data_IF_388144658348
#
_entry.id   IF_388144658348
#
_cell.length_a   1.000
_cell.length_b   1.000
_cell.length_c   1.000
_cell.angle_alpha   90.00
_cell.angle_beta   90.00
_cell.angle_gamma   90.00
#
_symmetry.space_group_name_H-M   'P 1'
#
loop_
_entity.id
_entity.type
_entity.pdbx_description
1 polymer ?
#
# COMPACT_ATOMS: atom_id res chain seq x y z
N UNK A 1 16.40 6.78 6.85
CA UNK A 1 15.40 6.24 8.17
C UNK A 1 14.80 5.23 7.56
N UNK A 2 15.05 3.82 8.49
CA UNK A 2 14.07 2.43 7.64
C UNK A 2 13.26 2.51 7.47
N UNK A 3 12.18 1.95 6.84
CA UNK A 3 10.52 1.33 6.68
C UNK A 3 10.17 1.60 8.03
N UNK A 4 10.84 0.58 9.30
CA UNK A 4 9.70 0.83 10.41
C UNK A 4 9.85 1.46 11.17
N UNK A 5 11.45 2.75 10.85
CA UNK A 5 11.43 3.80 11.93
C UNK A 5 10.38 5.02 11.54
N UNK A 6 10.08 4.79 10.36
CA UNK A 6 8.93 5.70 9.15
C UNK A 6 7.89 5.45 10.12
N UNK A 7 7.07 4.42 9.36
CA UNK A 7 5.90 3.79 10.68
C UNK A 7 5.85 4.32 11.80
N UNK A 8 6.68 4.28 12.59
CA UNK A 8 6.75 4.58 14.21
C UNK A 8 6.48 5.88 14.12
N UNK A 9 7.38 6.68 13.59
CA UNK A 9 7.40 8.16 13.74
C UNK A 9 6.20 9.03 13.08
N UNK A 10 5.65 8.49 12.08
CA UNK A 10 4.64 8.85 11.03
C UNK A 10 3.35 9.56 11.85
N UNK A 11 2.67 10.58 11.83
CA UNK A 11 1.44 10.91 12.54
C UNK A 11 0.27 9.78 11.75
N UNK A 12 -1.17 10.52 12.11
CA UNK A 12 -2.11 9.65 11.61
C UNK A 12 -2.57 9.94 10.32
N UNK A 13 -2.34 10.95 9.54
CA UNK A 13 -2.65 11.44 8.23
C UNK A 13 -1.04 10.60 7.26
N UNK A 14 -0.29 10.07 7.39
CA UNK A 14 0.89 9.95 7.23
C UNK A 14 0.73 7.80 7.14
N UNK A 15 0.10 7.77 8.32
CA UNK A 15 -0.68 6.24 8.73
C UNK A 15 -1.00 5.77 7.62
N UNK A 16 -2.14 6.51 7.61
CA UNK A 16 -3.88 6.25 6.96
C UNK A 16 -3.52 6.39 5.22
N UNK A 17 -2.45 7.19 5.10
CA UNK A 17 -2.12 7.42 3.31
C UNK A 17 -1.01 6.88 3.20
N UNK A 18 -0.21 5.99 3.60
CA UNK A 18 0.91 5.36 3.52
C UNK A 18 -0.20 3.23 3.52
N UNK A 19 -0.95 3.58 4.35
CA UNK A 19 -1.52 2.00 4.48
C UNK A 19 -2.66 2.12 3.14
N UNK A 20 -3.21 2.87 2.92
CA UNK A 20 -4.12 3.07 1.83
C UNK A 20 -3.55 3.05 0.18
N UNK A 21 -2.19 3.53 0.64
CA UNK A 21 -0.95 3.04 -0.86
C UNK A 21 -0.29 2.03 -1.08
N UNK A 22 -0.72 0.95 0.00
CA UNK A 22 -0.27 -0.10 0.41
C UNK A 22 -1.08 -1.27 -0.17
N UNK A 23 -2.50 -0.82 0.60
CA UNK A 23 -3.54 -1.92 -0.48
C UNK A 23 -4.22 -1.60 -1.58
N UNK A 24 -3.75 -0.66 -2.42
CA UNK A 24 -3.86 -0.48 -3.63
C UNK A 24 -2.84 -0.88 -4.74
N UNK A 25 -1.93 -1.05 -4.01
CA UNK A 25 -0.62 -1.93 -4.86
C UNK A 25 -0.80 -3.80 -4.55
N UNK A 26 -1.63 -4.09 -3.55
CA UNK A 26 -2.06 -5.28 -3.52
C UNK A 26 -3.30 -5.42 -4.28
N UNK A 27 -4.14 -4.63 -5.03
CA UNK A 27 -5.05 -4.88 -5.64
C UNK A 27 -4.64 -5.23 -7.26
N UNK A 28 -5.37 -6.25 -8.09
CA UNK A 28 -5.24 -6.35 -9.57
C UNK A 28 -5.47 -4.92 -10.25
N UNK A 29 -4.69 -4.58 -11.49
CA UNK A 29 -4.85 -3.04 -11.95
C UNK A 29 -6.07 -3.53 -13.02
N UNK A 30 -7.31 -2.59 -12.79
CA UNK A 30 -7.89 -2.23 -13.80
C UNK A 30 -7.81 -2.27 -14.75
N UNK A 31 -8.63 -3.19 -15.83
CA UNK A 31 -8.65 -2.98 -17.74
C UNK A 31 -8.72 -1.77 -18.20
N UNK A 32 -8.79 -1.59 -19.04
CA UNK A 32 -8.81 -0.62 -19.68
C UNK A 32 -11.01 0.25 -20.06
N UNK A 33 -10.99 1.31 -19.23
CA UNK A 33 -12.90 1.11 -19.28
C UNK A 33 -13.27 0.20 -18.10
N UNK A 34 -12.34 -0.14 -16.92
CA UNK A 34 -13.35 -0.92 -15.83
C UNK A 34 -13.52 0.43 -15.09
N UNK A 35 -14.25 -0.18 -13.86
CA UNK A 35 -14.91 0.84 -12.97
C UNK A 35 -13.71 1.54 -11.88
N UNK A 36 -14.64 2.49 -11.10
CA UNK A 36 -13.11 3.13 -10.62
C UNK A 36 -12.77 2.44 -9.51
N UNK A 37 -11.18 2.65 -9.28
CA UNK A 37 -10.82 1.93 -7.96
C UNK A 37 -11.39 1.75 -6.67
N UNK A 38 -11.91 0.73 -6.29
CA UNK A 38 -12.40 0.47 -4.90
C UNK A 38 -12.25 1.35 -3.83
N UNK A 39 -10.58 1.35 -3.87
CA UNK A 39 -9.80 2.32 -2.65
C UNK A 39 -10.19 3.63 -2.71
N UNK A 40 -10.59 3.97 -4.18
CA UNK A 40 -10.56 5.42 -4.29
C UNK A 40 -10.63 6.70 -3.27
N UNK A 41 -12.43 5.44 -2.70
CA UNK A 41 -12.76 7.07 -1.79
C UNK A 41 -11.70 6.91 -0.42
N UNK A 42 -11.48 5.87 -0.05
CA UNK A 42 -10.37 6.17 1.33
C UNK A 42 -9.59 7.48 1.55
N UNK A 43 -9.20 7.24 0.08
CA UNK A 43 -8.21 9.01 0.05
C UNK A 43 -9.15 10.32 0.62
N UNK A 44 -10.08 10.10 0.61
CA UNK A 44 -10.82 11.36 1.11
C UNK A 44 -10.63 11.33 2.14
N UNK A 45 -10.91 10.00 2.98
CA UNK A 45 -10.96 9.55 4.76
C UNK A 45 -9.07 9.94 4.94
N UNK A 46 -8.58 10.01 4.06
CA UNK A 46 -7.63 9.98 4.44
C UNK A 46 -6.49 11.43 4.57
N UNK A 47 -7.61 12.35 3.58
CA UNK A 47 -7.61 13.81 3.31
C UNK A 47 -8.07 14.38 5.04
N UNK A 48 -9.58 14.00 4.90
CA UNK A 48 -10.23 14.74 5.93
C UNK A 48 -10.59 13.11 7.05
N UNK A 49 -9.90 13.39 8.20
CA UNK A 49 -10.17 12.39 9.89
C UNK A 49 -12.18 12.11 9.43
N UNK A 50 -12.71 12.82 9.48
CA UNK A 50 -14.17 13.38 9.72
C UNK A 50 -14.63 12.29 8.55
N UNK A 51 -14.42 11.91 8.00
CA UNK A 51 -14.56 11.21 6.69
C UNK A 51 -14.57 9.81 6.78
N UNK A 52 -13.37 9.46 7.76
CA UNK A 52 -12.48 8.35 7.75
C UNK A 52 -13.76 7.25 8.11
N UNK A 53 -14.22 7.02 8.57
CA UNK A 53 -15.48 5.97 9.06
C UNK A 53 -16.28 5.87 7.86
N UNK A 54 -17.04 6.68 7.11
CA UNK A 54 -17.70 6.55 5.66
C UNK A 54 -17.00 5.89 4.66
N UNK A 55 -15.52 6.81 4.17
CA UNK A 55 -14.96 6.09 3.15
C UNK A 55 -14.13 5.20 3.33
N UNK A 56 -14.24 3.95 4.66
CA UNK A 56 -14.00 3.03 5.45
C UNK A 56 -15.20 1.97 4.66
N UNK A 57 -16.23 2.90 5.06
CA UNK A 57 -17.23 1.88 4.87
C UNK A 57 -17.70 1.40 3.52
N UNK A 58 -17.39 2.71 2.94
CA UNK A 58 -17.55 2.87 1.09
C UNK A 58 -16.46 1.67 0.74
N UNK A 59 -15.08 1.56 0.66
CA UNK A 59 -14.24 0.77 0.70
C UNK A 59 -14.83 -0.61 0.30
N UNK A 60 -14.51 -0.95 2.04
CA UNK A 60 -15.30 -2.03 1.82
C UNK A 60 -16.47 -2.60 1.12
N UNK A 61 -17.81 -1.68 1.33
CA UNK A 61 -18.58 -2.53 -0.01
C UNK A 61 -17.94 -2.76 -1.02
N UNK A 62 -17.32 -1.92 -1.73
CA UNK A 62 -16.92 -1.70 -3.21
C UNK A 62 -15.97 -3.26 -3.34
N UNK A 63 -15.06 -3.45 -2.18
CA UNK A 63 -14.46 -4.61 -2.49
C UNK A 63 -15.07 -5.97 -1.99
N UNK A 64 -16.17 -5.99 -1.31
CA UNK A 64 -16.96 -7.21 -1.01
C UNK A 64 -17.79 -7.11 -2.45
N UNK A 65 -18.33 -6.30 -3.11
CA UNK A 65 -19.04 -6.37 -4.40
C UNK A 65 -17.67 -6.84 -5.95
N UNK A 66 -16.96 -7.10 -5.49
CA UNK A 66 -15.82 -7.71 -6.20
C UNK A 66 -16.57 -9.52 -6.43
N UNK A 67 -16.21 -9.95 -7.49
CA UNK A 67 -16.68 -11.65 -7.98
C UNK A 67 -14.82 -12.17 -7.73
N UNK A 68 -15.09 -13.67 -7.50
CA UNK A 68 -13.96 -13.93 -7.49
C UNK A 68 -12.08 -13.79 -7.45
N UNK A 69 -11.79 -12.62 -6.38
CA UNK A 69 -10.98 -11.56 -6.35
C UNK A 69 -9.15 -12.32 -6.46
N UNK A 70 -9.69 -13.49 -5.92
CA UNK A 70 -8.04 -13.79 -5.69
C UNK A 70 -7.28 -13.77 -4.70
N UNK A 71 -6.32 -14.34 -4.33
CA UNK A 71 -5.89 -13.84 -2.68
C UNK A 71 -5.09 -13.06 -1.95
N UNK A 72 -4.82 -12.04 -3.37
CA UNK A 72 -4.31 -10.65 -2.83
C UNK A 72 -5.58 -9.95 -2.19
N UNK A 73 -6.48 -9.73 -2.94
CA UNK A 73 -7.56 -8.70 -2.47
C UNK A 73 -8.68 -9.64 -1.29
N UNK A 74 -8.92 -11.33 -1.49
CA UNK A 74 -9.15 -11.76 0.08
C UNK A 74 -8.27 -11.09 1.95
N UNK A 75 -7.09 -10.56 1.27
CA UNK A 75 -6.27 -10.85 2.08
C UNK A 75 -6.31 -9.10 2.47
N UNK A 76 -6.82 -8.54 1.35
CA UNK A 76 -6.97 -6.60 1.04
C UNK A 76 -8.69 -6.66 1.72
N UNK A 77 -9.23 -7.19 1.89
CA UNK A 77 -10.65 -6.96 2.73
C UNK A 77 -10.54 -7.56 3.88
N UNK A 78 -9.85 -8.50 4.68
CA UNK A 78 -9.34 -8.68 6.11
C UNK A 78 -9.09 -7.28 6.39
N UNK A 79 -7.79 -6.83 6.04
CA UNK A 79 -6.80 -5.95 6.48
C UNK A 79 -8.17 -4.31 6.28
N UNK A 80 -8.51 -4.14 5.29
CA UNK A 80 -10.31 -3.28 5.73
C UNK A 80 -10.95 -3.39 6.62
N UNK A 81 -11.27 -4.82 7.15
CA UNK A 81 -12.49 -5.23 7.77
C UNK A 81 -11.58 -5.07 9.16
N UNK A 82 -10.59 -5.14 9.69
CA UNK A 82 -9.41 -4.84 10.57
C UNK A 82 -9.00 -3.48 10.74
N UNK A 83 -9.27 -2.15 10.23
CA UNK A 83 -9.02 -0.81 9.99
C UNK A 83 -10.11 -0.42 11.46
N UNK A 84 -8.96 0.18 12.19
CA UNK A 84 -9.82 1.17 13.40
C UNK A 84 -11.02 1.83 12.83
N UNK A 85 -12.12 2.28 13.70
CA UNK A 85 -13.07 2.99 13.43
C UNK A 85 -12.30 4.59 13.47
N UNK A 86 -11.42 4.89 14.66
CA UNK A 86 -10.82 6.03 14.57
C UNK A 86 -9.48 6.11 13.78
N UNK A 87 -9.46 6.99 13.00
CA UNK A 87 -8.22 7.26 12.23
C UNK A 87 -7.44 7.89 13.55
N UNK A 88 -7.12 6.87 14.62
CA UNK A 88 -6.01 7.86 15.85
C UNK A 88 -5.28 6.36 16.44
N UNK A 89 -4.20 6.92 17.02
CA UNK A 89 -3.30 5.73 18.16
C UNK A 89 -2.85 4.65 17.63
N UNK A 90 -2.72 3.57 18.49
CA UNK A 90 -1.38 2.33 18.11
C UNK A 90 -2.36 1.46 17.10
N UNK A 91 -4.02 1.69 17.40
CA UNK A 91 -4.26 0.45 16.45
C UNK A 91 -4.04 0.92 14.73
N UNK A 92 -4.19 2.09 14.42
CA UNK A 92 -3.93 2.93 13.74
C UNK A 92 -2.03 2.48 12.48
N UNK A 93 -1.83 2.40 13.48
CA UNK A 93 0.03 2.07 13.77
C UNK A 93 0.02 0.40 13.36
N UNK A 94 -0.28 0.23 13.95
CA UNK A 94 -0.27 -1.54 13.91
C UNK A 94 -1.04 -1.50 12.87
N UNK A 95 -2.35 -1.17 12.56
CA UNK A 95 -2.96 -1.29 10.88
C UNK A 95 -2.25 -1.13 9.62
N UNK A 96 -1.32 0.41 9.32
CA UNK A 96 -0.50 0.70 8.59
C UNK A 96 0.73 -0.56 8.23
N UNK A 97 1.30 -1.27 10.03
CA UNK A 97 1.89 -2.30 9.90
C UNK A 97 2.11 -3.53 8.72
N UNK A 98 0.63 -3.77 9.23
CA UNK A 98 0.09 -5.19 8.33
C UNK A 98 0.16 -4.61 7.15
N UNK A 99 -0.92 -3.74 6.44
CA UNK A 99 -0.59 -3.12 5.19
C UNK A 99 0.74 -2.82 4.50
N UNK A 100 1.31 -2.34 4.93
CA UNK A 100 3.20 -2.97 4.96
C UNK A 100 3.56 -4.04 4.03
N UNK A 101 3.13 -4.94 5.20
CA UNK A 101 3.52 -5.85 5.38
C UNK A 101 3.27 -6.98 4.08
N UNK A 102 1.54 -7.01 4.04
CA UNK A 102 1.04 -7.50 2.82
C UNK A 102 1.47 -6.97 1.80
N UNK A 103 1.56 -5.88 0.92
CA UNK A 103 1.98 -5.39 0.06
C UNK A 103 3.19 -5.88 -0.02
N UNK A 104 4.40 -6.05 0.61
CA UNK A 104 5.89 -6.27 0.15
C UNK A 104 5.52 -8.15 -0.17
N UNK A 105 5.25 -8.59 0.83
CA UNK A 105 4.80 -10.02 0.57
C UNK A 105 4.09 -10.34 -0.77
N UNK A 106 2.86 -9.08 -1.16
CA UNK A 106 2.35 -9.70 -2.77
C UNK A 106 3.68 -9.44 -3.40
N UNK A 107 4.28 -8.15 -3.29
CA UNK A 107 5.63 -7.73 -4.76
C UNK A 107 6.38 -9.26 -4.52
N UNK A 108 6.80 -9.73 -3.49
CA UNK A 108 7.91 -11.06 -3.09
C UNK A 108 7.05 -12.56 -4.15
N UNK A 109 5.86 -12.23 -4.06
CA UNK A 109 4.94 -13.67 -4.95
C UNK A 109 5.42 -13.25 -6.28
N UNK A 110 5.78 -12.26 -6.50
CA UNK A 110 6.20 -11.87 -8.17
C UNK A 110 7.24 -12.25 -8.77
N UNK A 111 8.15 -11.60 -7.29
CA UNK A 111 9.90 -12.41 -7.39
C UNK A 111 10.05 -13.22 -8.22
N UNK A 112 11.22 -13.54 -9.12
CA UNK A 112 12.22 -14.40 -9.12
C UNK A 112 12.09 -15.72 -7.73
N UNK A 113 11.65 -16.75 -7.93
CA UNK A 113 12.13 -18.01 -6.68
C UNK A 113 13.46 -17.93 -6.11
N UNK A 114 14.23 -17.16 -5.08
CA UNK A 114 15.68 -17.20 -4.37
C UNK A 114 15.68 -18.33 -3.13
N UNK A 115 16.48 -19.29 -3.69
CA UNK A 115 16.52 -20.22 -2.74
C UNK A 115 17.78 -19.27 -1.35
N UNK A 116 17.36 -19.28 -0.29
CA UNK A 116 18.24 -19.19 0.79
C UNK A 116 18.01 -17.95 1.06
N UNK A 117 17.15 -17.04 1.30
CA UNK A 117 16.78 -15.86 1.39
C UNK A 117 15.58 -15.64 2.28
N UNK A 118 15.68 -16.87 4.20
CA UNK A 118 14.97 -16.22 4.58
C UNK A 118 14.31 -14.78 5.22
N UNK A 119 13.06 -14.18 5.75
CA UNK A 119 12.37 -13.26 5.76
C UNK A 119 12.89 -12.28 5.06
N UNK A 120 12.82 -12.29 3.87
CA UNK A 120 13.15 -10.94 2.78
C UNK A 120 11.91 -9.51 2.97
N UNK A 121 10.88 -9.78 3.34
CA UNK A 121 10.52 -8.49 3.64
C UNK A 121 10.83 -8.03 4.98
N UNK A 122 11.03 -8.14 6.09
CA UNK A 122 11.67 -7.89 7.33
C UNK A 122 12.89 -7.36 7.46
N UNK A 123 13.81 -7.75 6.21
CA UNK A 123 14.76 -7.53 6.13
C UNK A 123 14.78 -5.80 5.04
N UNK A 124 13.92 -6.25 4.16
CA UNK A 124 13.96 -4.92 3.62
C UNK A 124 13.21 -3.65 4.09
N UNK A 125 12.28 -3.75 5.44
CA UNK A 125 11.25 -3.07 6.21
C UNK A 125 12.59 -2.64 7.16
N UNK A 126 14.19 -3.21 7.39
CA UNK A 126 14.96 -2.83 8.14
C UNK A 126 16.08 -1.85 7.12
N UNK A 127 15.75 -1.38 5.99
CA UNK A 127 16.22 -1.15 5.24
C UNK A 127 17.68 -1.86 4.71
N UNK A 128 17.61 -2.72 4.31
CA UNK A 128 18.44 -4.10 4.14
C UNK A 128 17.99 -5.12 2.76
N UNK A 129 17.82 -4.30 2.17
CA UNK A 129 17.27 -4.83 0.83
C UNK A 129 18.19 -5.84 -0.29
N UNK A 130 19.39 -6.47 0.34
CA UNK A 130 20.33 -7.19 -0.60
C UNK A 130 19.58 -8.32 -0.72
N UNK A 131 19.81 -9.23 -1.81
CA UNK A 131 19.44 -10.75 -2.06
C UNK A 131 17.47 -10.24 -2.08
N UNK A 132 16.85 -8.98 -2.13
CA UNK A 132 15.63 -9.18 -3.01
C UNK A 132 15.21 -9.24 -3.87
N UNK A 133 14.21 -9.38 -4.86
CA UNK A 133 14.02 -9.29 -6.13
C UNK A 133 14.02 -7.74 -6.16
N UNK A 134 14.08 -7.59 -7.33
CA UNK A 134 13.81 -5.97 -7.80
C UNK A 134 12.17 -5.79 -7.65
N UNK A 135 10.85 -6.34 -7.91
CA UNK A 135 9.58 -5.99 -7.02
C UNK A 135 9.75 -5.77 -5.61
N UNK A 136 9.70 -6.65 -5.13
CA UNK A 136 9.97 -6.68 -3.43
C UNK A 136 11.18 -5.32 -2.87
N UNK A 137 12.52 -5.32 -3.63
CA UNK A 137 12.97 -3.57 -2.98
C UNK A 137 12.68 -2.81 -3.39
N UNK A 138 11.58 -2.16 -4.97
CA UNK A 138 10.97 -1.15 -5.01
C UNK A 138 10.10 -1.15 -4.11
N UNK A 139 9.08 -2.39 -4.03
CA UNK A 139 8.18 -1.65 -3.06
C UNK A 139 8.26 -1.15 -1.94
N UNK A 140 9.14 -2.28 -1.28
CA UNK A 140 9.68 -1.11 -0.05
C UNK A 140 10.66 -0.02 0.01
N UNK A 141 11.30 -0.09 -1.27
CA UNK A 141 11.95 2.13 -1.57
C UNK A 141 10.73 2.66 -1.63
N UNK A 142 9.56 2.40 -2.20
CA UNK A 142 8.57 2.85 -2.72
C UNK A 142 8.05 3.75 -1.24
N UNK A 143 7.52 2.37 -0.16
CA UNK A 143 7.11 2.70 1.01
C UNK A 143 7.46 4.12 1.51
N UNK A 144 8.81 3.65 1.60
CA UNK A 144 9.86 4.79 2.09
C UNK A 144 9.50 6.09 1.89
N UNK A 145 9.96 6.11 0.46
CA UNK A 145 9.26 7.36 -0.21
C UNK A 145 8.20 8.16 0.14
N UNK A 146 6.91 7.06 0.25
CA UNK A 146 5.62 7.98 0.23
C UNK A 146 5.48 8.54 1.53
N UNK A 147 6.24 7.75 2.86
CA UNK A 147 6.49 7.85 4.18
C UNK A 147 7.34 9.26 4.17
N UNK A 148 8.40 9.73 3.98
CA UNK A 148 9.63 10.69 3.63
C UNK A 148 8.80 11.69 3.25
N UNK A 149 7.83 12.14 1.83
CA UNK A 149 6.95 12.67 1.59
C UNK A 149 5.86 13.22 2.06
N UNK A 150 5.21 12.24 3.22
CA UNK A 150 4.02 12.60 4.27
C UNK A 150 5.00 13.38 5.29
N UNK A 151 5.66 12.88 5.99
CA UNK A 151 6.73 13.46 6.83
C UNK A 151 7.33 14.47 6.46
N UNK A 152 7.55 15.26 5.16
CA UNK A 152 8.27 16.51 5.06
C UNK A 152 6.48 17.45 4.62
N UNK A 153 5.75 16.92 4.55
CA UNK A 153 4.42 18.23 4.94
C UNK A 153 4.11 18.79 6.06
N UNK A 154 4.23 20.18 6.47
CA UNK A 154 3.95 21.01 7.07
C UNK A 154 2.55 20.80 8.07
N UNK A 155 2.75 20.87 9.28
CA UNK A 155 1.37 20.30 9.97
C UNK A 155 0.56 21.72 9.44
N UNK A 156 0.63 22.25 9.04
CA UNK A 156 -0.35 23.95 8.93
C UNK A 156 -1.19 23.54 8.02
N UNK A 157 -0.12 22.82 6.58
CA UNK A 157 -0.62 22.84 5.29
C UNK A 157 -2.20 22.19 5.17
N UNK A 158 -2.95 22.23 4.16
CA UNK A 158 -4.38 21.93 4.17
C UNK A 158 -3.96 20.14 4.00
N UNK A 159 -5.61 19.59 4.84
CA UNK A 159 -5.23 18.26 4.90
C UNK A 159 -5.26 17.29 3.74
N UNK A 160 -5.36 18.02 2.39
CA UNK A 160 -4.93 17.46 1.56
C UNK A 160 -3.87 17.01 0.43
N UNK A 161 -3.02 17.95 1.34
CA UNK A 161 -1.27 18.45 1.21
C UNK A 161 -0.26 17.26 0.56
N UNK A 162 0.21 17.07 -0.81
CA UNK A 162 1.29 15.69 -0.73
C UNK A 162 -0.23 14.52 -1.19
N UNK A 163 -0.85 14.50 -0.59
CA UNK A 163 -1.81 13.60 -1.33
C UNK A 163 -2.04 12.54 -2.60
N UNK A 164 -1.63 14.04 -3.69
CA UNK A 164 -1.84 13.52 -4.60
C UNK A 164 -0.58 13.32 -5.34
N UNK A 165 0.49 14.02 -4.84
CA UNK A 165 1.81 13.45 -5.11
C UNK A 165 2.05 11.85 -4.78
N UNK A 166 1.48 11.46 -3.58
CA UNK A 166 1.63 10.52 -3.13
C UNK A 166 0.38 9.26 -4.43
N UNK A 167 -0.21 9.25 -4.30
CA UNK A 167 -1.15 8.89 -5.57
C UNK A 167 -0.36 8.80 -6.48
N UNK A 168 -0.01 9.70 -7.33
CA UNK A 168 0.90 10.05 -8.84
C UNK A 168 2.12 8.94 -8.38
N UNK A 169 2.39 8.28 -7.21
CA UNK A 169 3.77 7.64 -6.97
C UNK A 169 2.98 6.13 -7.16
N UNK A 170 2.21 5.58 -6.59
CA UNK A 170 1.68 4.70 -6.51
C UNK A 170 1.13 4.22 -7.55
N UNK A 171 0.34 5.39 -8.32
CA UNK A 171 -0.28 5.10 -9.78
C UNK A 171 0.84 4.42 -10.95
N UNK A 172 2.41 5.43 -10.98
CA UNK A 172 3.14 5.41 -11.02
C UNK A 172 4.38 3.74 -10.79
N UNK A 173 3.99 3.48 -9.99
CA UNK A 173 4.22 2.11 -9.33
C UNK A 173 3.29 0.86 -10.03
N UNK A 174 2.14 1.35 -10.32
CA UNK A 174 0.95 -0.13 -10.40
C UNK A 174 1.58 -0.35 -12.24
N UNK A 175 1.76 1.20 -12.98
CA UNK A 175 2.34 0.88 -14.68
C UNK A 175 3.62 -0.05 -14.51
N UNK A 176 4.27 0.07 -13.67
CA UNK A 176 5.91 -0.37 -13.61
C UNK A 176 5.70 -2.15 -13.09
N UNK A 177 4.92 -2.58 -12.35
CA UNK A 177 4.82 -3.80 -11.75
C UNK A 177 3.91 -4.20 -13.08
N UNK A 178 3.14 -3.80 -13.88
CA UNK A 178 2.26 -4.33 -14.83
C UNK A 178 3.26 -4.81 -16.12
N UNK A 179 4.48 -3.75 -16.32
CA UNK A 179 4.90 -3.89 -17.57
C UNK A 179 6.12 -5.15 -16.86
N UNK A 180 6.42 -5.16 -15.60
CA UNK A 180 7.30 -6.24 -15.25
C UNK A 180 6.76 -7.90 -14.77
N UNK A 181 5.74 -7.85 -14.13
CA UNK A 181 4.97 -9.26 -14.43
C UNK A 181 3.92 -9.43 -16.43
N UNK A 182 3.99 -8.34 -16.94
CA UNK A 182 3.61 -8.95 -18.06
C UNK A 182 4.97 -9.80 -19.18
N UNK A 183 5.82 -9.02 -19.01
CA UNK A 183 7.53 -9.06 -19.68
C UNK A 183 7.93 -11.49 -18.76
N UNK A 184 7.52 -11.38 -17.39
CA UNK A 184 7.75 -12.56 -17.16
C UNK A 184 6.58 -13.58 -17.38
N UNK A 185 5.67 -13.48 -17.72
CA UNK A 185 4.73 -13.95 -18.19
C UNK A 185 5.05 -14.79 -19.48
N UNK A 186 5.26 -13.29 -20.59
CA UNK A 186 6.27 -14.01 -21.99
C UNK A 186 7.47 -14.77 -21.97
N UNK A 187 7.98 -14.55 -20.71
CA UNK A 187 9.79 -15.19 -21.04
C UNK A 187 9.26 -16.40 -19.86
N UNK A 188 7.96 -17.02 -19.68
CA UNK A 188 7.84 -18.72 -19.27
C UNK A 188 6.95 -19.30 -20.23
N UNK A 189 6.35 -18.59 -21.35
CA UNK A 189 5.80 -19.47 -22.76
C UNK A 189 6.80 -19.46 -24.00
#
# INVERSE_FOLDING_TARGET
MSLLELIAAADERGLAASAAACLERCLPQPGAGADPDPLRPLWAGCADASLWPARLAEARAALDALPDPGEPVRRVRELLAAAPHERAGEELRAWADDCSVLALEVHLGHDAPRPGAPDLPARCRTGRPAGAGPLLAGEAARQTLILEMLAGIDESAPAGAGLRQVLDVSTEGQRVLRAAVSRRARGRG
#
